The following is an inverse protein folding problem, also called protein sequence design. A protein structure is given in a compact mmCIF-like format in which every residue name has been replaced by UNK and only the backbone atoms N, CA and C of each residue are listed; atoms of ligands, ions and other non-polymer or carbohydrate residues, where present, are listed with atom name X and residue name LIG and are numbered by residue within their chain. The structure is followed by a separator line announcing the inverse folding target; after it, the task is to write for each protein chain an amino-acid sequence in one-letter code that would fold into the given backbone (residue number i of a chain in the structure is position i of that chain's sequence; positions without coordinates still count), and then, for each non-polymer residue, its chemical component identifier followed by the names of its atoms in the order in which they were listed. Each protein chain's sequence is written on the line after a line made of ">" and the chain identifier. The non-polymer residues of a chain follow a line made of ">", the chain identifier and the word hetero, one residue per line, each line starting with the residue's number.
data_IF_993288385632
#
_entry.id   IF_993288385632
#
_cell.length_a   1.000
_cell.length_b   1.000
_cell.length_c   1.000
_cell.angle_alpha   90.00
_cell.angle_beta   90.00
_cell.angle_gamma   90.00
#
_symmetry.space_group_name_H-M   'P 1'
#
loop_
_entity.id
_entity.type
_entity.pdbx_description
1 polymer ?
#
# COMPACT_ATOMS: atom_id res chain seq x y z
N UNK A 1 6.14 -21.45 -11.76
CA UNK A 1 5.39 -20.62 -10.67
C UNK A 1 5.14 -18.75 -11.07
N UNK A 2 4.12 -18.17 -11.65
CA UNK A 2 4.39 -16.60 -11.83
C UNK A 2 5.09 -15.91 -10.52
N UNK A 3 6.03 -15.16 -10.03
CA UNK A 3 5.95 -14.78 -8.94
C UNK A 3 5.70 -13.03 -8.98
N UNK A 4 4.80 -12.25 -8.98
CA UNK A 4 4.19 -11.06 -8.57
C UNK A 4 4.43 -10.06 -7.06
N UNK A 5 5.55 -9.09 -7.26
CA UNK A 5 5.67 -8.60 -5.96
C UNK A 5 4.48 -7.25 -5.50
N UNK A 6 3.85 -7.26 -4.88
CA UNK A 6 2.72 -6.26 -4.64
C UNK A 6 3.01 -5.50 -4.16
N UNK A 7 4.02 -5.36 -3.22
CA UNK A 7 4.76 -4.13 -2.15
C UNK A 7 5.52 -3.85 -2.26
N UNK A 8 6.01 -2.77 -3.09
CA UNK A 8 7.18 -1.95 -3.86
C UNK A 8 7.26 -1.10 -4.21
N UNK A 9 8.20 -0.02 -3.85
CA UNK A 9 8.00 1.62 -4.52
C UNK A 9 9.11 2.17 -5.49
N UNK A 10 8.66 3.02 -5.96
CA UNK A 10 9.32 3.70 -7.22
C UNK A 10 8.52 5.54 -7.09
N UNK A 11 9.64 6.27 -7.62
CA UNK A 11 9.97 7.72 -7.40
C UNK A 11 9.94 7.59 -9.00
N UNK A 12 8.86 8.26 -10.08
CA UNK A 12 9.39 8.52 -11.05
C UNK A 12 10.30 9.69 -11.03
N UNK A 13 11.43 10.01 -12.14
CA UNK A 13 12.03 11.11 -12.25
C UNK A 13 11.40 12.25 -12.03
N UNK A 14 10.11 12.15 -12.85
CA UNK A 14 9.33 13.45 -12.96
C UNK A 14 9.02 14.18 -11.33
N UNK A 15 8.46 13.30 -10.64
CA UNK A 15 7.99 13.51 -9.75
C UNK A 15 9.35 13.93 -8.85
N UNK A 16 10.45 13.48 -8.78
CA UNK A 16 11.39 13.84 -7.81
C UNK A 16 12.17 15.38 -8.26
N UNK A 17 11.69 15.54 -9.28
CA UNK A 17 12.05 16.75 -10.57
C UNK A 17 11.11 17.82 -9.81
N UNK A 18 9.71 17.26 -9.64
CA UNK A 18 8.74 18.18 -9.06
C UNK A 18 8.54 18.91 -8.02
N UNK A 19 9.26 17.69 -7.10
CA UNK A 19 9.77 18.38 -5.20
C UNK A 19 11.07 18.94 -5.43
N UNK A 20 11.52 19.23 -6.29
CA UNK A 20 12.78 20.25 -6.12
C UNK A 20 12.24 21.26 -6.86
N UNK A 21 11.12 21.47 -7.62
CA UNK A 21 10.66 23.41 -8.53
C UNK A 21 10.60 23.95 -7.18
N UNK A 22 10.49 24.19 -6.08
CA UNK A 22 10.50 25.07 -5.12
C UNK A 22 8.96 25.51 -5.14
N UNK A 23 8.73 24.27 -5.45
CA UNK A 23 6.72 24.44 -5.01
C UNK A 23 6.08 24.04 -4.14
N UNK A 24 6.99 22.35 -3.81
CA UNK A 24 6.90 21.73 -2.80
C UNK A 24 6.69 22.11 -1.34
N UNK A 25 5.96 21.82 -0.68
CA UNK A 25 6.02 21.96 0.97
C UNK A 25 7.07 20.72 1.01
N UNK A 26 7.52 19.61 0.40
CA UNK A 26 8.57 18.32 1.11
C UNK A 26 10.17 18.71 0.29
N UNK A 27 11.10 18.80 1.57
CA UNK A 27 12.72 19.11 1.02
C UNK A 27 13.29 17.74 0.63
N UNK A 28 14.14 18.37 -0.09
CA UNK A 28 14.77 16.86 -1.02
C UNK A 28 16.36 17.38 -0.67
N UNK A 29 17.14 16.73 -0.30
CA UNK A 29 18.29 17.01 -0.11
C UNK A 29 19.23 15.95 -0.51
N UNK A 30 20.66 15.73 -0.46
CA UNK A 30 20.98 14.51 -0.90
C UNK A 30 21.96 13.92 -0.04
N UNK A 31 22.43 12.43 0.24
CA UNK A 31 23.24 11.85 0.52
C UNK A 31 24.42 12.16 0.51
N UNK A 32 25.83 11.98 0.91
CA UNK A 32 27.01 11.39 0.45
C UNK A 32 27.54 10.56 -0.99
N UNK A 33 26.38 10.21 -1.47
CA UNK A 33 26.66 9.31 -2.90
C UNK A 33 25.74 10.04 -3.82
N UNK A 34 25.19 11.14 -3.26
CA UNK A 34 23.84 12.35 -4.52
C UNK A 34 22.94 11.56 -4.28
N UNK A 35 22.68 10.26 -4.08
CA UNK A 35 21.14 9.67 -3.62
C UNK A 35 20.27 11.08 -3.16
N UNK A 36 19.16 11.27 -3.38
CA UNK A 36 17.68 12.11 -3.32
C UNK A 36 17.37 11.84 -1.96
N UNK A 37 17.63 12.63 -0.86
CA UNK A 37 16.81 12.48 0.32
C UNK A 37 15.56 13.20 0.50
N UNK A 38 14.09 12.53 0.76
CA UNK A 38 12.86 13.05 0.43
C UNK A 38 12.62 12.83 1.78
N UNK A 39 12.42 14.02 2.92
CA UNK A 39 12.43 14.43 4.03
C UNK A 39 10.74 14.51 3.98
N UNK A 40 10.43 14.01 5.12
CA UNK A 40 8.46 14.05 5.56
C UNK A 40 8.78 14.00 6.94
N UNK A 41 7.46 14.65 7.70
CA UNK A 41 7.67 14.12 8.78
C UNK A 41 7.71 13.02 9.91
N UNK A 42 8.64 13.08 10.16
CA UNK A 42 9.32 11.75 11.41
C UNK A 42 10.72 10.80 11.06
N UNK A 43 10.55 11.22 9.80
CA UNK A 43 11.42 10.67 8.82
C UNK A 43 12.39 10.93 7.48
N UNK A 44 12.92 9.88 6.85
CA UNK A 44 13.34 10.65 5.53
C UNK A 44 13.62 9.15 4.32
N UNK A 45 13.14 9.23 3.10
CA UNK A 45 14.05 8.20 2.29
C UNK A 45 14.87 8.59 1.66
N UNK A 46 15.82 7.91 1.51
CA UNK A 46 16.92 7.79 0.46
C UNK A 46 16.53 6.89 -0.88
N UNK A 47 16.37 8.29 -1.82
CA UNK A 47 15.70 7.43 -3.55
C UNK A 47 17.02 7.16 -3.90
N UNK A 48 17.73 5.55 -3.84
CA UNK A 48 18.60 5.07 -4.51
C UNK A 48 18.04 4.59 -5.91
N UNK A 49 18.73 3.70 -6.63
CA UNK A 49 18.76 3.61 -7.32
C UNK A 49 17.37 2.50 -8.16
N UNK A 50 17.34 1.93 -7.36
CA UNK A 50 16.08 1.01 -7.21
C UNK A 50 15.02 1.79 -7.32
N UNK A 51 14.77 2.92 -6.37
CA UNK A 51 13.46 4.05 -6.14
C UNK A 51 13.42 4.39 -7.87
N UNK A 52 13.93 5.15 -8.58
CA UNK A 52 14.11 5.85 -9.33
C UNK A 52 14.82 5.65 -10.93
N UNK A 53 15.44 4.58 -10.70
CA UNK A 53 15.72 3.83 -12.59
C UNK A 53 15.43 2.29 -12.87
N UNK A 54 13.93 2.90 -13.42
CA UNK A 54 13.45 1.75 -13.65
C UNK A 54 14.15 0.56 -14.52
N UNK A 55 15.32 0.76 -15.42
CA UNK A 55 16.33 -0.48 -16.15
C UNK A 55 16.90 -0.90 -15.15
N UNK A 56 17.23 -0.08 -14.18
CA UNK A 56 18.06 -0.72 -13.10
C UNK A 56 17.40 -1.74 -12.15
N UNK A 57 15.87 -1.92 -12.18
CA UNK A 57 15.37 -2.33 -10.92
C UNK A 57 14.80 -3.48 -12.30
N UNK A 58 14.73 -3.32 -13.41
CA UNK A 58 14.32 -4.19 -14.28
C UNK A 58 15.69 -5.62 -14.01
N UNK A 59 16.68 -5.08 -14.09
CA UNK A 59 17.75 -5.95 -14.12
C UNK A 59 17.73 -6.66 -12.82
N UNK A 60 17.66 -6.09 -11.72
CA UNK A 60 17.54 -6.59 -10.70
C UNK A 60 16.09 -7.70 -10.15
N UNK A 61 15.07 -7.11 -10.94
CA UNK A 61 14.37 -8.75 -10.74
C UNK A 61 14.65 -9.46 -11.68
N UNK A 62 14.76 -9.30 -13.08
CA UNK A 62 15.47 -10.57 -13.51
C UNK A 62 16.58 -11.50 -13.05
N UNK A 63 17.22 -10.29 -12.06
CA UNK A 63 18.77 -11.33 -11.51
C UNK A 63 18.18 -12.26 -10.35
N UNK A 64 16.77 -11.55 -9.64
CA UNK A 64 16.37 -12.47 -8.46
C UNK A 64 14.64 -13.34 -9.01
N UNK A 65 14.67 -13.50 -10.08
CA UNK A 65 13.64 -14.23 -10.62
C UNK A 65 12.32 -13.46 -10.37
N UNK A 66 11.90 -12.32 -10.17
CA UNK A 66 10.73 -11.86 -9.82
C UNK A 66 9.88 -11.59 -11.28
N UNK A 67 8.73 -12.00 -11.47
CA UNK A 67 7.87 -11.90 -13.06
C UNK A 67 7.62 -10.55 -13.08
N UNK A 68 6.95 -10.09 -12.17
CA UNK A 68 6.48 -8.48 -12.34
C UNK A 68 6.30 -8.00 -11.15
N UNK A 69 6.21 -7.00 -11.05
CA UNK A 69 6.49 -5.72 -9.88
C UNK A 69 5.05 -4.56 -9.98
N UNK A 70 4.42 -4.67 -9.27
CA UNK A 70 3.00 -3.67 -9.04
C UNK A 70 3.82 -2.36 -8.23
N UNK A 71 3.93 -1.41 -9.09
CA UNK A 71 4.85 0.02 -8.50
C UNK A 71 3.74 0.58 -8.21
N UNK A 72 4.20 1.35 -6.94
CA UNK A 72 3.29 2.40 -6.07
C UNK A 72 4.24 3.82 -5.88
N UNK A 73 3.64 4.64 -5.68
CA UNK A 73 4.62 5.89 -5.07
C UNK A 73 4.26 5.55 -3.30
N UNK A 74 5.30 5.74 -3.02
CA UNK A 74 5.94 5.52 -1.41
C UNK A 74 5.57 7.20 -0.63
N UNK A 75 5.76 7.13 0.56
CA UNK A 75 5.90 8.35 1.49
C UNK A 75 6.95 9.49 0.62
N UNK A 76 6.34 10.59 0.90
CA UNK A 76 5.55 11.45 1.61
C UNK A 76 4.02 11.31 0.91
N UNK A 77 4.38 10.53 -0.47
CA UNK A 77 3.17 10.48 -1.63
C UNK A 77 2.46 12.35 -2.00
N UNK A 78 1.37 12.23 -1.95
CA UNK A 78 1.19 14.04 -2.81
C UNK A 78 0.25 14.35 -1.68
N UNK A 79 0.12 13.79 -0.74
CA UNK A 79 -1.42 14.09 0.48
C UNK A 79 -0.59 14.94 1.11
N UNK A 80 0.33 15.28 1.13
CA UNK A 80 1.53 16.41 1.87
C UNK A 80 1.09 17.74 1.90
N UNK A 81 1.07 17.77 0.69
CA UNK A 81 1.42 19.01 -0.67
C UNK A 81 -0.43 19.65 -0.16
N UNK A 82 -0.52 21.15 -0.69
CA UNK A 82 -1.56 21.80 -0.98
C UNK A 82 -2.66 21.28 -1.93
N UNK A 83 -3.81 20.83 -1.83
CA UNK A 83 -4.52 20.35 -2.36
C UNK A 83 -4.71 20.39 -4.29
N UNK A 84 -4.17 21.84 -4.81
CA UNK A 84 -3.77 22.06 -6.02
C UNK A 84 -2.54 21.68 -6.59
N UNK A 85 -1.84 21.15 -5.41
CA UNK A 85 -0.64 20.44 -6.41
C UNK A 85 -0.55 19.16 -5.80
N UNK A 86 -0.86 18.85 -5.08
CA UNK A 86 -0.96 17.45 -4.67
C UNK A 86 -1.64 16.48 -6.01
N UNK A 87 -2.89 17.39 -6.69
CA UNK A 87 -3.80 17.13 -7.60
C UNK A 87 -2.63 16.80 -9.01
N UNK A 88 -1.88 18.38 -8.79
CA UNK A 88 -0.94 17.72 -10.40
C UNK A 88 -0.17 17.07 -10.13
N UNK A 89 0.69 16.62 -8.95
CA UNK A 89 1.66 15.45 -8.83
C UNK A 89 1.13 14.01 -9.12
N UNK A 90 -0.10 14.42 -8.27
CA UNK A 90 -0.93 12.82 -8.57
C UNK A 90 -0.89 12.24 -10.34
N UNK A 91 -1.12 13.70 -11.19
CA UNK A 91 -1.71 13.05 -12.41
C UNK A 91 -0.11 12.77 -13.36
N UNK A 92 0.77 13.70 -12.63
CA UNK A 92 1.94 13.23 -13.02
C UNK A 92 2.81 11.75 -12.92
N UNK A 93 2.89 10.91 -11.85
CA UNK A 93 3.12 9.87 -11.57
C UNK A 93 2.14 9.03 -12.09
N UNK A 94 1.16 8.85 -12.22
CA UNK A 94 0.06 8.04 -12.62
C UNK A 94 0.34 8.33 -14.17
N UNK A 95 0.17 9.35 -15.02
CA UNK A 95 0.87 9.33 -16.34
C UNK A 95 2.55 8.57 -16.23
N UNK A 96 3.56 8.69 -15.69
CA UNK A 96 4.58 8.14 -15.65
C UNK A 96 4.47 6.49 -15.54
N UNK A 97 3.75 6.74 -14.13
CA UNK A 97 3.52 5.25 -13.66
C UNK A 97 2.84 4.11 -15.42
N UNK A 98 2.04 4.59 -15.67
CA UNK A 98 0.80 4.24 -17.51
C UNK A 98 2.22 3.96 -18.33
N UNK A 99 3.27 4.94 -18.61
CA UNK A 99 4.10 5.09 -19.32
C UNK A 99 4.71 3.69 -19.53
N UNK A 100 5.24 3.50 -17.93
CA UNK A 100 6.40 2.50 -17.60
C UNK A 100 5.32 1.31 -18.12
N UNK A 101 4.30 0.91 -17.33
CA UNK A 101 3.61 -0.26 -17.72
C UNK A 101 3.30 -0.42 -19.27
N UNK A 102 2.86 0.12 -20.37
CA UNK A 102 3.20 0.07 -21.17
C UNK A 102 4.52 0.03 -22.13
N UNK A 103 5.55 0.41 -21.60
CA UNK A 103 6.97 0.36 -22.88
C UNK A 103 7.62 -1.08 -21.82
N UNK A 104 6.75 -1.77 -20.72
CA UNK A 104 7.58 -2.16 -20.15
C UNK A 104 6.63 -3.71 -19.70
N UNK A 105 5.32 -3.96 -20.43
CA UNK A 105 4.63 -5.30 -19.71
C UNK A 105 5.55 -6.32 -20.32
N UNK A 106 5.21 -7.86 -19.63
CA UNK A 106 4.49 -7.74 -18.61
C UNK A 106 5.13 -7.64 -17.11
N UNK A 107 6.56 -7.12 -17.58
CA UNK A 107 7.81 -6.71 -16.46
C UNK A 107 7.02 -5.78 -15.34
N UNK A 108 5.98 -4.98 -15.40
CA UNK A 108 5.64 -4.09 -14.46
C UNK A 108 4.05 -3.91 -14.95
N UNK A 109 3.70 -3.66 -13.30
CA UNK A 109 2.04 -3.15 -13.59
C UNK A 109 2.11 -1.93 -12.06
N UNK A 110 1.03 -1.00 -12.15
CA UNK A 110 1.24 -0.38 -11.07
C UNK A 110 -0.20 -0.25 -10.13
N UNK A 111 -0.09 0.77 -9.43
CA UNK A 111 -1.56 0.94 -8.72
C UNK A 111 -1.18 3.06 -8.48
N UNK A 112 -2.27 3.45 -8.80
CA UNK A 112 -2.27 4.95 -8.69
C UNK A 112 -2.06 5.61 -7.74
N UNK A 113 -1.24 6.86 -7.71
CA UNK A 113 -1.62 7.57 -6.37
C UNK A 113 -2.83 8.46 -6.29
N UNK A 114 -3.28 9.04 -4.96
CA UNK A 114 -4.54 9.93 -5.18
C UNK A 114 -3.92 11.05 -4.45
N UNK A 115 -4.51 12.39 -4.85
CA UNK A 115 -4.33 13.82 -3.63
C UNK A 115 -5.23 13.30 -3.05
N UNK A 116 -5.11 12.88 -1.68
CA UNK A 116 -6.09 12.50 -1.19
C UNK A 116 -6.09 13.92 0.23
N UNK A 117 -5.39 14.63 -0.22
CA UNK A 117 -5.70 16.15 0.55
C UNK A 117 -7.29 16.62 0.11
N UNK A 118 -7.38 16.22 -0.89
CA UNK A 118 -8.65 16.99 -1.69
C UNK A 118 -9.51 15.77 -1.94
N UNK A 119 -10.63 15.10 -1.61
CA UNK A 119 -11.32 13.94 -2.00
C UNK A 119 -12.25 13.86 -3.24
N UNK A 120 -12.38 15.43 -3.66
CA UNK A 120 -12.91 15.31 -4.83
C UNK A 120 -12.70 14.99 -5.95
N UNK A 121 -11.36 15.65 -5.77
CA UNK A 121 -9.69 15.68 -6.93
C UNK A 121 -9.14 13.88 -6.53
N UNK A 122 -9.51 13.32 -6.00
CA UNK A 122 -9.23 11.93 -5.39
C UNK A 122 -10.04 10.99 -6.30
N UNK A 123 -11.57 11.19 -6.24
CA UNK A 123 -12.54 10.62 -7.18
C UNK A 123 -12.20 10.55 -8.64
N UNK A 124 -11.93 11.67 -8.86
CA UNK A 124 -11.61 12.33 -10.51
C UNK A 124 -10.56 11.81 -11.14
N UNK A 125 -9.34 11.69 -9.85
CA UNK A 125 -8.07 10.86 -10.39
C UNK A 125 -8.20 9.47 -10.71
N UNK A 126 -8.91 8.55 -9.69
CA UNK A 126 -9.12 7.39 -9.35
C UNK A 126 -9.88 7.41 -10.83
N UNK A 127 -10.88 7.39 -11.40
CA UNK A 127 -11.92 7.38 -11.90
C UNK A 127 -10.85 7.46 -13.42
N UNK A 128 -9.87 8.53 -13.34
CA UNK A 128 -8.85 8.52 -14.62
C UNK A 128 -8.03 7.30 -14.89
N UNK A 129 -7.08 7.16 -13.68
CA UNK A 129 -6.48 5.77 -13.79
C UNK A 129 -7.25 4.75 -14.17
N UNK A 130 -8.30 4.32 -13.31
CA UNK A 130 -8.74 3.44 -14.13
C UNK A 130 -9.29 3.12 -15.77
N UNK A 131 -10.25 4.18 -16.01
CA UNK A 131 -10.80 4.11 -17.00
C UNK A 131 -10.02 4.79 -18.65
N UNK A 132 -9.06 5.65 -17.95
CA UNK A 132 -8.12 5.91 -19.18
C UNK A 132 -6.66 5.55 -19.17
N UNK A 133 -5.78 5.46 -17.94
CA UNK A 133 -4.74 4.49 -17.73
C UNK A 133 -4.63 3.34 -17.70
N UNK A 134 -5.88 2.44 -17.51
CA UNK A 134 -6.03 0.91 -17.29
C UNK A 134 -5.24 0.60 -15.83
N UNK A 135 -5.45 1.82 -14.69
CA UNK A 135 -4.53 1.32 -13.39
C UNK A 135 -5.47 0.22 -12.72
N UNK A 136 -5.19 -0.68 -12.14
CA UNK A 136 -6.72 -1.48 -11.45
C UNK A 136 -6.92 -1.01 -9.94
N UNK A 137 -6.48 -0.02 -9.33
CA UNK A 137 -6.74 1.05 -8.15
C UNK A 137 -5.63 1.26 -7.88
N UNK A 138 -5.57 1.80 -7.04
CA UNK A 138 -4.92 3.36 -5.87
C UNK A 138 -3.97 2.26 -4.60
N UNK A 139 -3.01 2.99 -4.43
CA UNK A 139 -2.29 2.75 -3.40
C UNK A 139 -2.80 3.81 -2.51
N UNK A 140 -3.59 4.25 -1.10
CA UNK A 140 -4.09 4.74 -0.16
C UNK A 140 -2.76 4.82 0.65
N UNK A 141 -3.15 5.96 1.65
CA UNK A 141 -2.10 6.03 3.03
C UNK A 141 -2.87 5.83 4.34
N UNK A 142 -2.65 5.09 5.00
CA UNK A 142 -3.31 4.75 6.24
C UNK A 142 -3.97 5.50 7.02
N UNK A 143 -3.42 7.29 7.04
CA UNK A 143 -4.27 8.26 7.59
C UNK A 143 -3.87 9.55 6.50
N UNK A 144 -4.37 10.78 6.33
CA UNK A 144 -4.52 11.67 5.09
C UNK A 144 -4.15 13.27 6.48
N UNK A 145 -2.97 13.12 6.72
CA UNK A 145 -2.15 13.92 7.65
C UNK A 145 -2.94 14.29 8.75
N UNK A 146 -3.08 12.67 9.41
CA UNK A 146 -4.08 12.88 10.73
C UNK A 146 -5.42 12.34 10.86
N UNK A 147 -5.73 12.61 9.78
CA UNK A 147 -7.41 12.18 9.09
C UNK A 147 -7.61 10.82 8.93
N UNK A 148 -8.17 10.20 10.12
CA UNK A 148 -8.52 8.63 9.52
C UNK A 148 -9.22 8.15 8.13
N UNK A 149 -8.85 7.35 7.29
CA UNK A 149 -9.49 6.74 6.39
C UNK A 149 -10.85 6.53 6.66
N UNK A 150 -11.03 6.03 7.80
CA UNK A 150 -12.56 5.87 8.05
C UNK A 150 -13.53 7.12 7.94
N UNK A 151 -12.77 8.32 7.65
CA UNK A 151 -13.70 9.49 7.83
C UNK A 151 -14.91 9.31 6.34
N UNK A 152 -15.95 10.03 6.30
CA UNK A 152 -16.59 10.47 5.44
C UNK A 152 -16.68 10.73 4.30
N UNK A 153 -15.57 11.81 4.83
CA UNK A 153 -15.38 13.22 3.25
C UNK A 153 -14.29 11.55 2.08
N UNK A 154 -13.90 10.40 2.67
CA UNK A 154 -13.68 9.40 1.26
C UNK A 154 -14.50 8.93 1.26
N UNK A 155 -15.81 8.61 1.89
CA UNK A 155 -16.75 7.98 1.41
C UNK A 155 -16.95 7.98 -0.38
N UNK A 156 -17.07 8.68 -1.45
CA UNK A 156 -17.09 9.39 -2.29
C UNK A 156 -15.85 8.53 -3.22
N UNK A 157 -15.08 8.53 -2.68
CA UNK A 157 -14.07 7.61 -3.04
C UNK A 157 -14.17 5.96 -2.79
N UNK A 158 -14.95 5.83 -2.27
CA UNK A 158 -15.14 4.33 -1.83
C UNK A 158 -16.26 3.40 -2.56
N UNK A 159 -17.26 4.86 -2.74
CA UNK A 159 -18.31 4.42 -3.69
C UNK A 159 -17.93 4.21 -4.92
N UNK A 160 -17.11 5.04 -5.71
CA UNK A 160 -16.22 4.78 -7.13
C UNK A 160 -15.50 3.34 -6.96
N UNK A 161 -14.93 2.84 -5.94
CA UNK A 161 -13.96 2.06 -5.45
C UNK A 161 -14.73 0.84 -5.69
N UNK A 162 -16.03 0.44 -5.15
CA UNK A 162 -16.85 -0.52 -4.82
C UNK A 162 -17.62 -0.40 -6.38
N UNK A 163 -18.19 0.30 -6.77
CA UNK A 163 -18.77 0.57 -8.24
C UNK A 163 -17.68 -0.62 -9.45
N UNK A 164 -16.51 -0.20 -9.15
CA UNK A 164 -15.32 -0.58 -9.98
C UNK A 164 -14.82 -1.66 -9.45
N UNK A 165 -15.34 -3.01 -8.65
CA UNK A 165 -14.02 -3.04 -7.68
C UNK A 165 -12.81 -2.67 -7.61
N UNK A 166 -12.33 -1.62 -7.41
CA UNK A 166 -11.07 -1.48 -7.34
C UNK A 166 -10.11 -2.17 -6.47
N UNK A 167 -8.88 -1.94 -6.47
CA UNK A 167 -7.95 -2.43 -5.34
C UNK A 167 -7.31 -1.33 -4.84
N UNK A 168 -7.47 -0.77 -3.32
CA UNK A 168 -6.87 -0.30 -2.61
C UNK A 168 -5.76 -0.71 -1.82
N UNK A 169 -4.62 -0.65 -2.12
CA UNK A 169 -3.65 -1.06 -1.20
C UNK A 169 -3.30 0.36 0.06
N UNK A 170 -3.45 -0.25 1.41
CA UNK A 170 -3.25 0.52 2.14
C UNK A 170 -1.91 0.09 2.71
N UNK A 171 -0.98 1.42 2.77
CA UNK A 171 0.34 1.69 2.46
C UNK A 171 0.31 3.03 3.92
N UNK A 172 1.55 2.63 5.41
CA UNK A 172 1.98 3.23 6.38
C UNK A 172 2.11 4.42 6.05
N UNK A 173 2.00 6.09 6.58
CA UNK A 173 2.47 7.29 6.68
C UNK A 173 2.99 7.75 7.70
N UNK A 174 3.38 8.63 8.11
CA UNK A 174 3.51 9.35 9.02
C UNK A 174 2.39 9.03 10.10
N UNK A 175 2.45 8.12 11.38
CA UNK A 175 1.55 7.96 12.64
C UNK A 175 0.95 9.08 12.95
N UNK A 176 -0.16 8.92 13.60
CA UNK A 176 -0.21 10.13 14.56
C UNK A 176 0.18 9.67 16.02
N UNK A 177 1.09 10.74 16.47
CA UNK A 177 2.02 10.19 17.82
C UNK A 177 3.38 10.30 17.13
N UNK A 178 3.79 10.65 16.23
CA UNK A 178 5.24 10.23 15.22
C UNK A 178 6.32 10.37 16.41
N UNK A 179 5.92 11.97 17.29
CA UNK A 179 6.61 12.70 17.77
C UNK A 179 7.69 11.82 19.37
N UNK A 180 6.43 10.45 19.15
CA UNK A 180 6.91 9.72 20.34
C UNK A 180 7.74 8.43 19.61
N UNK A 181 8.21 8.64 18.21
CA UNK A 181 8.95 7.70 17.09
C UNK A 181 10.22 7.88 16.97
N UNK A 182 10.62 9.29 17.41
CA UNK A 182 12.19 10.14 16.78
C UNK A 182 13.75 9.16 16.59
N UNK A 183 13.28 8.42 17.88
CA UNK A 183 14.63 7.54 17.94
C UNK A 183 14.70 6.21 17.50
N UNK A 184 15.55 5.87 17.22
CA UNK A 184 15.79 4.01 16.83
C UNK A 184 14.89 3.67 15.37
N UNK A 185 14.71 4.58 14.70
CA UNK A 185 14.18 4.18 13.22
C UNK A 185 12.31 3.96 13.91
N UNK A 186 11.80 3.87 15.44
CA UNK A 186 10.58 3.72 15.58
C UNK A 186 9.59 3.45 14.61
N UNK A 187 9.41 5.09 13.72
CA UNK A 187 8.56 5.20 12.89
C UNK A 187 8.53 4.00 12.25
N UNK A 188 9.45 3.61 11.29
CA UNK A 188 9.11 2.97 10.49
C UNK A 188 9.38 1.02 10.67
N UNK A 189 9.66 1.22 12.02
CA UNK A 189 9.65 -0.31 12.66
C UNK A 189 9.05 -0.55 13.48
N UNK A 190 8.12 0.01 13.93
CA UNK A 190 6.60 0.17 14.82
C UNK A 190 5.84 0.71 14.58
N UNK A 191 5.86 2.20 14.12
CA UNK A 191 4.43 3.25 14.14
C UNK A 191 3.98 2.79 12.29
N UNK A 192 4.53 2.14 11.54
CA UNK A 192 4.06 2.08 10.39
C UNK A 192 3.31 0.69 10.54
N UNK A 193 3.35 -0.18 10.83
CA UNK A 193 2.08 -1.54 11.45
C UNK A 193 1.06 -1.01 12.64
N UNK A 194 1.59 -0.09 13.45
CA UNK A 194 0.85 0.11 14.26
C UNK A 194 -0.38 1.42 13.59
N UNK A 195 0.04 2.14 12.75
CA UNK A 195 -0.70 2.97 11.74
C UNK A 195 -1.76 2.27 10.88
N UNK A 196 -1.48 0.88 10.19
CA UNK A 196 -1.99 0.35 9.13
C UNK A 196 -2.73 -0.34 9.76
N UNK A 197 -2.58 -0.88 11.26
CA UNK A 197 -3.47 -1.56 12.19
C UNK A 197 -4.82 -0.85 12.76
N UNK A 198 -4.43 0.49 12.67
CA UNK A 198 -5.63 1.44 13.48
C UNK A 198 -6.32 2.03 12.11
N UNK A 199 -5.68 1.85 11.30
CA UNK A 199 -6.42 2.05 9.78
C UNK A 199 -7.47 0.86 9.54
N UNK A 200 -7.08 0.11 9.59
CA UNK A 200 -7.82 -1.40 9.27
C UNK A 200 -9.29 -1.54 10.04
N UNK A 201 -8.83 -0.96 11.58
CA UNK A 201 -9.37 -0.98 12.57
C UNK A 201 -10.99 -0.29 12.27
N UNK A 202 -10.44 1.59 12.10
CA UNK A 202 -11.06 2.48 11.90
C UNK A 202 -12.10 1.97 10.74
N UNK A 203 -11.69 1.95 9.68
CA UNK A 203 -12.47 1.27 8.67
C UNK A 203 -14.01 0.32 8.98
N UNK A 204 -13.10 -1.31 9.69
CA UNK A 204 -14.40 -2.15 9.74
C UNK A 204 -15.23 -1.53 10.91
N UNK A 205 -14.88 -0.72 12.16
CA UNK A 205 -15.44 -0.68 13.11
C UNK A 205 -16.65 1.15 12.18
N UNK A 206 -15.91 2.36 11.29
CA UNK A 206 -17.30 2.57 10.77
C UNK A 206 -17.81 2.22 9.71
N UNK A 207 -17.82 1.05 9.10
CA UNK A 207 -18.98 0.54 8.63
C UNK A 207 -18.49 0.12 7.17
N UNK A 208 -17.09 1.07 7.01
CA UNK A 208 -16.91 0.58 5.12
C UNK A 208 -17.18 -0.83 4.92
N UNK A 209 -16.08 -1.65 5.23
CA UNK A 209 -16.31 -2.68 4.29
C UNK A 209 -17.78 -3.23 4.13
N UNK A 210 -18.72 -2.81 5.11
CA UNK A 210 -20.69 -3.14 4.85
C UNK A 210 -20.96 -2.90 4.04
N UNK A 211 -20.48 -1.63 4.00
CA UNK A 211 -21.06 -0.61 3.08
C UNK A 211 -21.00 -0.63 1.44
N UNK A 212 -19.32 -0.80 1.62
CA UNK A 212 -18.45 -1.29 -0.01
C UNK A 212 -17.77 -2.53 -0.21
N UNK A 213 -18.78 -3.53 -0.10
CA UNK A 213 -18.27 -4.85 0.06
C UNK A 213 -17.41 -4.99 -1.38
N UNK A 214 -17.31 -4.63 -2.14
CA UNK A 214 -16.64 -4.91 -3.41
C UNK A 214 -15.33 -4.34 -3.82
N UNK A 215 -14.74 -3.84 -2.78
CA UNK A 215 -13.48 -2.93 -2.96
C UNK A 215 -12.28 -4.12 -2.47
N UNK A 216 -11.34 -4.34 -3.28
CA UNK A 216 -10.48 -5.01 -3.00
C UNK A 216 -9.16 -4.28 -2.14
N UNK A 217 -9.42 -4.65 -0.86
CA UNK A 217 -8.30 -4.23 0.16
C UNK A 217 -7.22 -4.62 0.11
N UNK A 218 -6.05 -4.55 0.10
CA UNK A 218 -4.38 -4.98 0.54
C UNK A 218 -3.95 -3.87 1.50
N UNK A 219 -3.24 -5.08 2.80
CA UNK A 219 -2.73 -4.41 3.81
C UNK A 219 -1.05 -4.01 3.58
N UNK A 220 -0.47 -3.32 3.72
CA UNK A 220 0.86 -3.22 4.31
C UNK A 220 1.13 -4.18 5.15
N UNK A 221 2.81 -4.33 4.95
CA UNK A 221 3.73 -5.16 6.00
C UNK A 221 2.61 -5.98 6.89
N UNK A 222 1.96 -7.13 6.31
CA UNK A 222 1.26 -8.41 6.61
C UNK A 222 0.29 -7.61 7.91
N UNK A 223 -0.33 -6.57 7.22
CA UNK A 223 -1.50 -5.87 8.05
C UNK A 223 -1.52 -5.18 9.62
N UNK A 224 -0.20 -5.10 9.75
CA UNK A 224 0.54 -4.60 10.75
C UNK A 224 0.38 -5.63 12.37
N UNK A 225 -0.67 -5.28 13.20
CA UNK A 225 -0.85 -6.16 14.18
C UNK A 225 -2.13 -6.61 14.19
N UNK A 226 -3.18 -6.79 12.46
CA UNK A 226 -4.62 -7.20 12.39
C UNK A 226 -4.42 -8.94 12.69
N UNK A 227 -3.50 -9.91 12.38
CA UNK A 227 -3.81 -10.71 12.31
C UNK A 227 -3.85 -11.33 13.99
N UNK A 228 -3.08 -11.07 14.70
CA UNK A 228 -2.74 -10.95 16.13
C UNK A 228 -3.83 -10.23 17.01
N UNK A 229 -4.70 -8.89 16.60
CA UNK A 229 -5.43 -8.57 17.44
C UNK A 229 -6.81 -8.68 16.77
N UNK A 230 -7.44 -9.84 16.20
CA UNK A 230 -8.43 -10.45 15.36
C UNK A 230 -9.37 -10.60 16.29
N UNK A 231 -9.00 -11.45 17.41
CA UNK A 231 -9.90 -12.03 18.39
C UNK A 231 -9.89 -10.84 19.51
N UNK A 232 -9.32 -9.81 19.82
CA UNK A 232 -9.53 -8.53 20.86
C UNK A 232 -10.78 -7.91 20.17
N UNK A 233 -10.61 -7.53 18.97
CA UNK A 233 -11.64 -6.90 18.09
C UNK A 233 -13.04 -7.46 18.01
N UNK A 234 -13.16 -8.80 18.10
CA UNK A 234 -14.27 -9.50 18.38
C UNK A 234 -14.96 -9.75 19.78
N UNK A 235 -13.80 -9.61 20.87
CA UNK A 235 -14.25 -9.45 22.04
C UNK A 235 -14.96 -7.60 22.39
N UNK A 236 -14.36 -6.98 21.18
CA UNK A 236 -14.72 -5.52 21.53
C UNK A 236 -16.34 -5.45 20.56
N UNK A 237 -16.25 -5.95 19.60
CA UNK A 237 -17.54 -6.23 19.15
C UNK A 237 -18.80 -6.21 20.19
N UNK A 238 -18.54 -7.67 20.69
CA UNK A 238 -18.80 -8.20 21.71
C UNK A 238 -19.67 -7.34 22.88
N UNK A 239 -18.64 -6.92 23.74
CA UNK A 239 -18.35 -6.02 24.67
C UNK A 239 -19.77 -4.51 25.01
N UNK A 240 -19.01 -3.71 23.77
CA UNK A 240 -19.25 -2.37 23.52
C UNK A 240 -20.23 -2.27 22.48
N UNK A 241 -21.57 -1.43 22.94
CA UNK A 241 -22.47 -1.29 22.09
C UNK A 241 -21.95 -0.20 20.74
N UNK A 242 -20.73 0.91 20.96
CA UNK A 242 -20.23 1.72 20.06
C UNK A 242 -20.03 0.50 18.50
N UNK A 243 -18.90 -0.64 19.11
CA UNK A 243 -18.74 -1.60 17.95
C UNK A 243 -19.25 -1.81 17.12
N UNK A 244 -20.86 -2.21 17.27
CA UNK A 244 -21.76 -2.42 17.05
C UNK A 244 -22.52 -1.91 16.34
N UNK A 245 -22.16 -0.33 16.48
CA UNK A 245 -23.21 0.59 15.57
C UNK A 245 -23.54 0.64 14.03
N UNK A 246 -22.23 0.71 13.70
CA UNK A 246 -21.53 0.19 11.54
C UNK A 246 -22.11 -1.08 11.14
N UNK A 247 -21.67 -1.90 12.01
CA UNK A 247 -21.72 -3.36 11.12
C UNK A 247 -22.09 -4.22 12.21
N UNK A 248 -22.56 -5.46 11.32
CA UNK A 248 -23.39 -6.77 11.62
C UNK A 248 -22.84 -7.42 12.32
N UNK A 249 -21.23 -8.07 11.63
CA UNK A 249 -20.54 -8.83 11.60
C UNK A 249 -19.55 -8.67 12.64
N UNK A 250 -18.58 -10.16 12.64
CA UNK A 250 -17.75 -9.54 14.18
C UNK A 250 -16.61 -9.00 13.19
N UNK A 251 -15.93 -8.24 13.23
CA UNK A 251 -14.40 -7.18 12.66
C UNK A 251 -13.67 -8.21 12.02
N UNK A 252 -13.49 -9.60 12.63
CA UNK A 252 -12.55 -10.43 11.85
C UNK A 252 -13.40 -11.20 10.71
N UNK A 253 -14.40 -11.34 10.48
CA UNK A 253 -15.21 -11.54 9.02
C UNK A 253 -14.99 -10.89 8.49
N UNK A 254 -14.74 -9.06 8.44
CA UNK A 254 -14.48 -8.32 7.63
C UNK A 254 -12.83 -9.14 7.55
N UNK A 255 -12.25 -8.86 7.93
CA UNK A 255 -10.46 -8.78 7.58
C UNK A 255 -10.26 -9.67 6.87
N UNK A 256 -10.59 -11.11 7.55
CA UNK A 256 -10.72 -12.14 6.71
C UNK A 256 -10.42 -12.20 5.21
N UNK A 257 -11.53 -11.36 4.54
CA UNK A 257 -11.74 -11.05 3.54
C UNK A 257 -10.79 -10.18 2.53
N UNK A 258 -9.92 -9.73 3.65
CA UNK A 258 -8.99 -8.72 3.01
C UNK A 258 -7.59 -9.13 2.59
N UNK A 259 -6.66 -8.64 1.66
CA UNK A 259 -5.57 -8.93 1.71
C UNK A 259 -4.05 -9.13 1.86
N UNK A 260 -3.33 -9.96 2.40
CA UNK A 260 -2.09 -9.17 3.52
C UNK A 260 -0.77 -9.76 2.08
N UNK A 261 0.30 -8.82 2.90
CA UNK A 261 1.19 -8.52 1.78
C UNK A 261 2.45 -9.49 3.06
N UNK A 262 3.49 -9.93 1.95
CA UNK A 262 4.48 -10.59 3.28
C UNK A 262 5.44 -10.47 3.33
N UNK A 263 5.34 -8.32 3.90
CA UNK A 263 6.43 -7.69 4.40
C UNK A 263 6.72 -7.98 6.02
N UNK A 264 7.11 -8.72 6.04
CA UNK A 264 7.62 -9.49 7.63
C UNK A 264 8.66 -10.22 8.00
N UNK A 265 8.73 -11.14 6.86
CA UNK A 265 9.55 -12.45 5.94
C UNK A 265 9.35 -13.26 7.36
N UNK A 266 8.84 -12.96 8.68
CA UNK A 266 8.77 -13.94 10.03
C UNK A 266 8.23 -14.83 9.21
N UNK A 267 8.57 -16.49 9.84
CA UNK A 267 7.79 -18.05 9.15
C UNK A 267 6.67 -17.90 10.01
N UNK A 268 6.81 -17.15 11.38
CA UNK A 268 5.69 -17.17 12.13
C UNK A 268 4.68 -16.70 12.54
N UNK A 269 5.18 -15.59 11.90
CA UNK A 269 4.35 -14.10 11.07
C UNK A 269 3.05 -14.45 10.24
N UNK A 270 4.12 -14.81 9.58
CA UNK A 270 3.37 -15.40 7.73
C UNK A 270 2.09 -16.77 8.26
N UNK A 271 2.84 -17.34 9.09
CA UNK A 271 1.81 -19.00 9.28
C UNK A 271 0.84 -18.37 10.19
N UNK A 272 0.36 -17.26 10.96
CA UNK A 272 -0.12 -16.27 11.76
C UNK A 272 -1.31 -15.81 10.29
N UNK A 273 -0.66 -15.52 9.66
CA UNK A 273 -1.99 -14.25 9.62
C UNK A 273 -2.18 -15.57 7.86
N UNK A 274 -1.64 -16.68 7.66
CA UNK A 274 -2.27 -17.20 7.01
C UNK A 274 -3.22 -18.51 7.81
N UNK A 275 -3.29 -18.81 8.97
CA UNK A 275 -3.86 -19.53 9.70
C UNK A 275 -5.29 -18.32 9.33
N UNK A 276 -4.94 -16.68 9.78
CA UNK A 276 -6.20 -15.62 10.14
C UNK A 276 -6.95 -15.76 8.84
N UNK A 277 -6.39 -15.65 7.18
CA UNK A 277 -6.95 -15.13 6.32
C UNK A 277 -7.44 -15.88 5.46
N UNK A 278 -6.38 -17.04 5.31
CA UNK A 278 -6.25 -17.89 4.26
C UNK A 278 -4.69 -18.04 3.33
N UNK A 279 -4.30 -18.69 2.57
CA UNK A 279 -3.03 -18.59 2.21
C UNK A 279 -3.76 -17.79 0.93
N UNK A 280 -4.57 -17.89 0.30
CA UNK A 280 -5.35 -17.14 -0.97
C UNK A 280 -5.55 -15.73 -0.56
N UNK A 281 -5.20 -15.70 0.49
CA UNK A 281 -5.72 -13.69 1.25
C UNK A 281 -3.80 -13.16 1.26
N UNK A 282 -2.66 -13.91 1.09
CA UNK A 282 -1.51 -13.92 1.36
C UNK A 282 -0.76 -13.70 0.02
N UNK A 283 -0.41 -12.81 -0.11
CA UNK A 283 0.13 -12.00 -1.51
C UNK A 283 1.78 -11.67 -0.82
N UNK A 284 2.41 -11.75 -2.40
CA UNK A 284 4.15 -11.57 -2.33
C UNK A 284 4.45 -10.17 -2.28
N UNK A 285 5.31 -9.86 -1.00
CA UNK A 285 5.55 -8.27 -1.07
C UNK A 285 6.84 -8.40 -0.59
N UNK A 286 7.34 -7.10 -1.32
CA UNK A 286 8.89 -7.13 -0.97
C UNK A 286 9.34 -5.47 0.07
N UNK A 287 8.51 -4.98 -0.18
CA UNK A 287 8.82 -2.82 0.43
C UNK A 287 10.33 -2.73 -0.21
N UNK A 288 10.88 -3.37 -1.69
CA UNK A 288 11.87 -3.25 -2.31
C UNK A 288 11.69 -1.74 -3.01
N UNK A 289 12.64 -0.47 -3.34
CA UNK A 289 13.54 -0.94 -2.24
C UNK A 289 14.60 -0.40 -0.96
N UNK A 290 13.24 -0.09 -0.45
CA UNK A 290 13.44 0.66 1.47
C UNK A 290 14.87 -0.48 1.88
N UNK A 291 15.54 0.35 2.82
CA UNK A 291 16.68 -0.50 3.73
C UNK A 291 16.69 -1.73 4.20
N UNK A 292 14.76 -1.77 4.68
CA UNK A 292 14.45 -2.71 6.04
C UNK A 292 13.48 -3.83 4.72
N UNK A 293 13.37 -3.35 3.01
CA UNK A 293 12.89 -4.75 2.16
C UNK A 293 13.38 -5.34 1.22
N UNK A 294 13.28 -6.35 1.06
CA UNK A 294 13.80 -7.39 0.46
C UNK A 294 13.23 -8.71 -0.18
N UNK A 295 13.48 -8.40 -1.65
CA UNK A 295 13.41 -9.30 -2.65
C UNK A 295 13.53 -10.75 -2.05
N UNK A 296 15.09 -10.82 -2.10
CA UNK A 296 15.73 -12.40 -1.67
C UNK A 296 14.75 -12.79 -0.29
N UNK A 297 14.65 -12.25 0.84
CA UNK A 297 13.77 -12.41 1.72
C UNK A 297 12.09 -12.76 2.07
N UNK A 298 11.95 -12.12 1.06
CA UNK A 298 10.52 -12.52 0.07
C UNK A 298 10.56 -13.62 0.16
N UNK A 299 11.52 -14.03 -1.23
CA UNK A 299 11.46 -15.04 -2.31
C UNK A 299 11.73 -16.39 -1.17
N UNK A 300 12.79 -16.11 -0.20
CA UNK A 300 13.16 -17.58 0.82
C UNK A 300 12.08 -17.61 2.07
N UNK A 301 10.88 -16.38 2.58
CA UNK A 301 9.71 -16.57 2.94
C UNK A 301 9.05 -17.64 2.33
N UNK A 302 8.71 -17.33 1.00
CA UNK A 302 7.56 -18.04 0.40
C UNK A 302 7.80 -19.17 0.19
N UNK A 303 9.38 -19.93 -0.25
CA UNK A 303 9.41 -20.85 -0.07
C UNK A 303 9.90 -21.80 0.78
N UNK A 304 9.39 -20.98 2.24
CA UNK A 304 9.56 -21.84 3.65
C UNK A 304 8.57 -21.85 4.32
N UNK A 305 7.28 -21.97 3.66
CA UNK A 305 5.55 -22.16 3.79
C UNK A 305 5.22 -23.34 3.37
N UNK A 306 4.64 -24.39 4.06
CA UNK A 306 3.87 -25.38 3.67
C UNK A 306 3.28 -25.67 2.35
N UNK A 307 3.47 -26.63 1.34
CA UNK A 307 3.47 -26.56 -0.10
C UNK A 307 1.62 -27.11 0.33
N UNK A 308 0.61 -26.31 -0.26
CA UNK A 308 -0.78 -26.22 -0.40
C UNK A 308 -0.87 -25.45 -1.87
N UNK A 309 -1.94 -26.36 -2.79
CA UNK A 309 -1.85 -25.83 -4.05
C UNK A 309 -2.41 -24.30 -4.25
N UNK A 310 -1.54 -23.81 -5.16
CA UNK A 310 -2.09 -22.50 -5.76
C UNK A 310 -3.14 -22.04 -6.49
N UNK A 311 -3.54 -21.34 -5.42
CA UNK A 311 -5.17 -20.66 -6.10
C UNK A 311 -4.67 -19.28 -6.72
N UNK A 312 -4.95 -19.57 -7.98
CA UNK A 312 -5.06 -18.05 -9.01
C UNK A 312 -6.03 -17.16 -8.50
N UNK A 313 -5.63 -16.45 -7.97
CA UNK A 313 -6.19 -15.15 -7.88
C UNK A 313 -6.24 -13.93 -9.04
N UNK A 314 -6.99 -13.68 -8.99
CA UNK A 314 -7.05 -12.42 -10.57
C UNK A 314 -7.78 -10.97 -10.16
N UNK A 315 -6.87 -10.22 -9.72
CA UNK A 315 -7.35 -8.63 -9.46
C UNK A 315 -7.97 -8.18 -10.87
N UNK A 316 -9.23 -8.11 -10.72
CA UNK A 316 -9.90 -7.35 -12.01
C UNK A 316 -9.32 -6.34 -13.02
N UNK A 317 -7.92 -6.56 -14.09
CA UNK A 317 -8.23 -5.97 -14.87
C UNK A 317 -7.03 -6.82 -15.99
N UNK A 318 -7.30 -7.86 -15.39
CA UNK A 318 -6.78 -9.19 -16.54
C UNK A 318 -5.13 -9.59 -15.35
N UNK A 319 -5.33 -9.18 -14.23
CA UNK A 319 -3.42 -9.36 -14.10
C UNK A 319 -3.85 -10.86 -13.23
N UNK A 320 -3.46 -11.59 -13.49
CA UNK A 320 -3.26 -13.12 -12.50
C UNK A 320 -2.45 -12.28 -11.41
N UNK A 321 -2.73 -12.38 -10.02
CA UNK A 321 -1.62 -12.40 -8.76
C UNK A 321 -1.50 -13.90 -8.42
N UNK A 322 -0.39 -14.35 -8.20
CA UNK A 322 -0.43 -15.84 -7.88
C UNK A 322 -0.20 -15.00 -6.16
N UNK A 323 -1.57 -15.55 -5.33
CA UNK A 323 -1.54 -16.00 -4.53
C UNK A 323 -0.60 -17.40 -3.83
N UNK A 324 0.19 -16.92 -2.84
CA UNK A 324 0.71 -18.50 -2.01
C UNK A 324 0.03 -19.53 -1.72
N UNK A 325 0.20 -20.61 -2.09
CA UNK A 325 -0.67 -21.99 -1.51
C UNK A 325 0.39 -22.95 -1.35
#
# INVERSE_FOLDING_TARGET
>A
MKIVDVHNHFYPPEYLDALRSGKSVVRVTADAKGNPLIHYPGDYNVAVAGHRDIAYRQGVLEKEGVDTQVITLTTPGTHVETAKYAATLASLVNDAFAKIVSERAPRFAALATLPLSDPAASVKELRRAMEELRLPGAMVFSNVNGIALADQRFWPLYELADATGAVLHIHPTSPVGVEAMTEYWLMPLVGFLMDTTLAAAHLVFSGVPERFPRIKWVLGHLGGAIPYLAERLDRGYEAFAECRKNIRRKPSEYLKTWHYDTVNFDRKALELAIEFAGADRVLAGSDYPHLIGSIPSMLASLRGLPSRTPTKQTFSAGMPLVSMA
#
